data_IF_258143340973
#
_entry.id   IF_258143340973
#
_cell.length_a   1.000
_cell.length_b   1.000
_cell.length_c   1.000
_cell.angle_alpha   90.00
_cell.angle_beta   90.00
_cell.angle_gamma   90.00
#
_symmetry.space_group_name_H-M   'P 1'
#
loop_
_entity.id
_entity.type
_entity.pdbx_description
1 polymer ?
#
# COMPACT_ATOMS: atom_id res chain seq x y z
N UNK A 1 -14.32 23.04 16.17
CA UNK A 1 -14.03 21.83 16.25
C UNK A 1 -14.32 20.81 15.43
N UNK A 2 -15.67 20.20 15.03
CA UNK A 2 -16.06 19.68 14.22
C UNK A 2 -15.76 19.62 12.55
N UNK A 3 -15.96 21.09 12.24
CA UNK A 3 -15.47 21.24 10.95
C UNK A 3 -13.94 20.87 10.40
N UNK A 4 -13.17 21.37 11.53
CA UNK A 4 -11.75 20.92 11.10
C UNK A 4 -11.25 19.64 11.04
N UNK A 5 -12.07 19.10 11.89
CA UNK A 5 -11.81 17.52 11.71
C UNK A 5 -12.76 16.87 10.32
N UNK A 6 -13.86 17.59 10.19
CA UNK A 6 -14.44 16.89 8.86
C UNK A 6 -13.45 17.57 7.58
N UNK A 7 -12.88 18.47 7.19
CA UNK A 7 -12.16 19.10 6.57
C UNK A 7 -11.05 18.30 6.57
N UNK A 8 -10.57 17.89 7.50
CA UNK A 8 -9.07 17.10 7.61
C UNK A 8 -9.57 15.52 7.00
N UNK A 9 -11.17 15.07 7.51
CA UNK A 9 -11.53 14.05 6.39
C UNK A 9 -11.81 13.66 5.32
N UNK A 10 -12.07 14.79 4.70
CA UNK A 10 -12.36 14.72 3.40
C UNK A 10 -11.06 15.06 2.10
N UNK A 11 -9.56 15.57 3.25
CA UNK A 11 -8.61 15.33 2.15
C UNK A 11 -7.96 14.05 2.43
N UNK A 12 -8.50 13.28 3.44
CA UNK A 12 -7.78 11.88 3.50
C UNK A 12 -8.78 10.61 2.51
N UNK A 13 -10.22 11.15 2.39
CA UNK A 13 -11.68 10.38 1.99
C UNK A 13 -11.02 9.79 0.63
N UNK A 14 -11.04 8.80 0.39
CA UNK A 14 -10.94 7.70 -0.90
C UNK A 14 -12.07 6.68 -1.23
N UNK A 15 -12.64 6.50 -2.56
CA UNK A 15 -13.39 5.68 -2.69
C UNK A 15 -12.97 4.30 -2.12
N UNK A 16 -11.84 4.29 -1.77
CA UNK A 16 -11.54 2.70 -1.44
C UNK A 16 -11.68 1.97 -0.07
N UNK A 17 -11.91 3.72 0.79
CA UNK A 17 -12.12 3.37 2.21
C UNK A 17 -13.54 2.86 2.67
N UNK A 18 -14.59 3.16 1.54
CA UNK A 18 -15.74 2.20 1.51
C UNK A 18 -16.09 0.65 0.92
N UNK A 19 -14.74 0.04 0.73
CA UNK A 19 -15.05 -0.74 -0.32
C UNK A 19 -14.81 -2.62 0.47
N UNK A 20 -15.59 -3.04 0.23
CA UNK A 20 -16.41 -4.32 1.49
C UNK A 20 -14.98 -5.43 1.10
N UNK A 21 -14.03 -5.11 0.11
CA UNK A 21 -13.09 -6.14 -0.43
C UNK A 21 -12.00 -6.29 1.06
N UNK A 22 -12.06 -5.55 1.90
CA UNK A 22 -11.23 -6.18 3.22
C UNK A 22 -9.93 -4.98 2.90
N UNK A 23 -9.45 -4.55 2.26
CA UNK A 23 -8.63 -4.10 1.57
C UNK A 23 -8.18 -2.25 2.39
N UNK A 24 -8.67 -2.38 3.74
CA UNK A 24 -8.56 -1.20 4.69
C UNK A 24 -7.28 -1.25 5.20
N UNK A 25 -6.74 -0.02 5.10
CA UNK A 25 -5.53 0.46 5.84
C UNK A 25 -5.97 0.77 7.53
N UNK A 26 -5.55 -0.01 8.77
CA UNK A 26 -5.67 0.40 9.99
C UNK A 26 -5.30 1.93 10.38
N UNK A 27 -4.07 2.23 9.57
CA UNK A 27 -3.29 3.65 9.97
C UNK A 27 -4.17 4.74 9.44
N UNK A 28 -5.37 4.62 8.56
CA UNK A 28 -5.79 5.24 7.57
C UNK A 28 -7.48 5.67 8.44
N UNK A 29 -7.07 7.27 8.90
CA UNK A 29 -8.32 7.35 9.75
C UNK A 29 -9.49 7.28 9.47
N UNK A 30 -10.19 7.51 7.99
CA UNK A 30 -11.10 7.48 7.63
C UNK A 30 -11.64 6.09 7.25
N UNK A 31 -10.34 4.94 7.72
CA UNK A 31 -10.97 3.50 7.47
C UNK A 31 -11.71 3.57 9.19
N UNK A 32 -11.54 3.98 10.57
CA UNK A 32 -11.94 3.79 11.58
C UNK A 32 -13.72 4.17 11.42
N UNK A 33 -14.40 2.90 12.28
CA UNK A 33 -16.04 2.93 12.15
C UNK A 33 -16.38 4.13 12.67
N UNK A 34 -15.62 4.92 13.61
CA UNK A 34 -16.16 6.15 14.21
C UNK A 34 -16.03 7.76 13.06
N UNK A 35 -14.77 7.71 12.71
CA UNK A 35 -14.30 8.42 11.65
C UNK A 35 -14.98 8.48 10.84
N UNK A 36 -15.66 7.15 10.03
CA UNK A 36 -16.11 6.57 8.81
C UNK A 36 -17.26 7.24 8.66
N UNK A 37 -17.98 7.30 9.50
CA UNK A 37 -19.39 7.64 9.65
C UNK A 37 -19.46 8.75 9.55
N UNK A 38 -18.80 9.84 10.15
CA UNK A 38 -18.64 11.52 10.01
C UNK A 38 -17.97 11.96 8.50
N UNK A 39 -17.26 10.56 7.84
CA UNK A 39 -16.73 10.76 6.41
C UNK A 39 -17.78 10.89 5.59
N UNK A 40 -18.99 9.97 5.87
CA UNK A 40 -20.23 9.12 4.70
C UNK A 40 -20.32 10.55 3.81
N UNK A 41 -20.91 11.93 4.37
CA UNK A 41 -21.31 12.87 3.67
C UNK A 41 -20.32 13.28 3.10
N UNK A 42 -18.90 13.44 3.50
CA UNK A 42 -17.96 14.90 2.73
C UNK A 42 -17.33 13.98 1.28
N UNK A 43 -16.70 15.07 0.61
CA UNK A 43 -16.50 14.55 -0.86
C UNK A 43 -15.21 13.64 -0.54
N UNK A 44 -15.04 12.93 -1.39
CA UNK A 44 -13.52 12.27 -1.99
C UNK A 44 -12.11 13.24 -2.48
N UNK A 45 -11.68 13.31 -1.36
CA UNK A 45 -10.19 14.00 -2.08
C UNK A 45 -10.02 13.54 -3.47
N UNK A 46 -9.66 14.71 -4.37
CA UNK A 46 -8.72 14.83 -5.94
C UNK A 46 -7.21 14.28 -5.33
N UNK A 47 -6.97 12.80 -5.95
CA UNK A 47 -5.69 12.14 -5.87
C UNK A 47 -5.31 12.44 -7.27
N UNK A 48 -4.19 13.44 -7.78
CA UNK A 48 -3.97 13.85 -9.57
C UNK A 48 -3.03 12.79 -9.49
N UNK A 49 -2.29 12.42 -8.76
CA UNK A 49 -1.11 11.37 -8.89
C UNK A 49 -0.80 10.37 -7.71
N UNK A 50 -1.14 9.02 -8.21
CA UNK A 50 -0.73 8.14 -7.65
C UNK A 50 0.58 7.77 -7.17
N UNK A 51 0.62 7.08 -5.86
CA UNK A 51 2.25 6.98 -5.39
C UNK A 51 2.14 5.38 -4.92
N UNK A 52 3.22 4.38 -5.63
CA UNK A 52 3.25 2.93 -5.34
C UNK A 52 3.98 3.45 -3.51
N UNK A 53 3.87 2.41 -2.55
CA UNK A 53 4.54 2.29 -1.38
C UNK A 53 4.43 0.76 -1.17
N UNK A 54 5.28 0.53 -0.76
CA UNK A 54 5.89 -0.87 -0.14
C UNK A 54 5.06 -1.15 0.94
N UNK A 55 4.38 -2.40 0.82
CA UNK A 55 3.38 -3.27 1.72
C UNK A 55 4.60 -3.29 3.16
N UNK A 56 5.98 -3.80 2.75
CA UNK A 56 6.36 -4.54 3.91
C UNK A 56 7.48 -3.40 4.73
N UNK A 57 8.03 -2.22 3.98
CA UNK A 57 8.57 -1.54 4.61
C UNK A 57 8.02 -0.05 4.81
N UNK A 58 6.76 0.35 3.95
CA UNK A 58 5.81 1.24 4.08
C UNK A 58 6.71 2.69 2.90
N UNK A 59 7.60 2.14 2.50
CA UNK A 59 8.56 2.96 2.07
C UNK A 59 8.02 3.20 0.67
N UNK A 60 8.01 4.53 0.23
CA UNK A 60 8.09 4.78 -1.29
C UNK A 60 8.53 4.23 -2.32
N UNK A 61 8.06 3.98 -3.28
CA UNK A 61 8.66 2.75 -4.22
C UNK A 61 9.07 4.15 -5.42
N UNK A 62 10.38 4.34 -5.64
CA UNK A 62 11.25 5.41 -6.75
C UNK A 62 12.14 5.10 -7.59
N UNK A 63 13.03 5.93 -7.53
CA UNK A 63 14.34 5.23 -8.36
C UNK A 63 14.98 4.63 -7.45
N UNK A 64 15.40 5.07 -6.21
CA UNK A 64 16.12 4.43 -5.32
C UNK A 64 15.75 2.92 -4.73
N UNK A 65 13.96 2.91 -4.95
CA UNK A 65 13.16 1.69 -4.48
C UNK A 65 12.69 1.19 -5.62
N UNK A 66 13.07 0.46 -6.59
CA UNK A 66 12.71 0.11 -7.66
C UNK A 66 11.58 -0.91 -7.60
N UNK A 67 10.28 -0.83 -8.45
CA UNK A 67 9.00 -2.00 -8.21
C UNK A 67 9.58 -3.10 -8.26
N UNK A 68 9.85 -4.22 -7.98
CA UNK A 68 9.83 -5.33 -8.32
C UNK A 68 8.47 -6.68 -8.14
N UNK A 69 8.10 -7.38 -9.16
CA UNK A 69 7.30 -8.00 -9.09
C UNK A 69 7.15 -9.62 -8.80
N UNK A 70 7.11 -10.08 -7.95
CA UNK A 70 7.05 -11.38 -7.53
C UNK A 70 6.03 -12.55 -8.77
N UNK A 71 6.18 -13.81 -8.80
CA UNK A 71 5.63 -14.39 -9.84
C UNK A 71 3.63 -14.45 -9.45
N UNK A 72 3.96 -14.41 -8.21
CA UNK A 72 1.92 -14.41 -8.07
C UNK A 72 1.56 -13.11 -8.18
N UNK A 73 2.20 -11.79 -9.12
CA UNK A 73 1.85 -11.13 -9.53
C UNK A 73 1.99 -9.90 -8.30
N UNK A 74 2.50 -10.02 -7.21
CA UNK A 74 2.18 -8.79 -6.17
C UNK A 74 3.83 -8.36 -6.41
N UNK A 75 3.76 -6.75 -6.24
CA UNK A 75 4.15 -5.81 -6.13
C UNK A 75 4.96 -5.39 -5.01
N UNK A 76 6.44 -5.23 -4.51
CA UNK A 76 6.94 -5.13 -3.46
C UNK A 76 8.48 -3.70 -3.89
N UNK A 77 8.70 -3.22 -2.93
CA UNK A 77 10.02 -2.61 -3.49
C UNK A 77 11.84 -3.44 -3.54
N UNK A 78 12.42 -3.17 -4.17
CA UNK A 78 13.93 -3.66 -4.32
C UNK A 78 14.42 -4.11 -2.75
N UNK A 79 14.39 -2.71 -1.89
CA UNK A 79 15.34 -2.80 -0.68
C UNK A 79 14.51 -3.74 0.23
N UNK A 80 12.70 -3.66 0.21
CA UNK A 80 12.66 -4.70 1.49
C UNK A 80 12.71 -6.25 0.43
N UNK A 81 12.60 -6.58 -0.74
CA UNK A 81 12.80 -7.62 -1.23
C UNK A 81 14.49 -8.41 -0.68
N UNK A 82 15.55 -7.72 -1.02
CA UNK A 82 16.66 -7.67 -1.03
C UNK A 82 17.45 -8.08 0.45
N UNK A 83 16.47 -7.34 1.46
CA UNK A 83 16.36 -7.55 2.91
C UNK A 83 15.98 -9.03 3.24
N UNK A 84 14.72 -9.51 2.59
CA UNK A 84 14.36 -10.30 3.03
C UNK A 84 14.98 -11.87 2.00
N UNK A 85 16.02 -11.74 1.13
CA UNK A 85 16.62 -12.45 0.51
C UNK A 85 18.12 -12.67 1.61
N UNK A 86 18.61 -11.28 2.09
CA UNK A 86 19.61 -11.60 2.74
C UNK A 86 19.42 -12.26 4.07
N UNK A 87 18.38 -12.39 4.61
CA UNK A 87 17.82 -13.10 5.75
C UNK A 87 17.23 -14.71 5.48
N UNK A 88 17.09 -14.91 4.42
CA UNK A 88 16.55 -16.06 4.02
C UNK A 88 17.53 -17.07 2.79
N UNK A 89 18.83 -16.98 3.09
CA UNK A 89 19.71 -17.27 2.25
C UNK A 89 18.72 -17.48 0.81
N UNK A 90 18.57 -16.34 -0.24
CA UNK A 90 17.75 -15.98 -1.55
C UNK A 90 16.47 -16.08 -1.39
N UNK A 91 15.69 -16.70 -0.77
CA UNK A 91 14.24 -16.79 -0.79
C UNK A 91 13.46 -15.92 -0.32
N UNK A 92 12.82 -15.30 -1.00
CA UNK A 92 11.74 -14.60 -0.73
C UNK A 92 10.32 -14.99 -0.60
N UNK A 93 9.76 -14.54 0.76
CA UNK A 93 8.35 -15.08 1.15
C UNK A 93 7.31 -14.18 0.96
N UNK A 94 6.02 -14.21 0.32
CA UNK A 94 5.14 -13.58 -0.10
C UNK A 94 4.32 -13.08 0.99
N UNK A 95 4.21 -12.13 2.29
CA UNK A 95 3.34 -11.72 3.47
C UNK A 95 1.96 -12.08 2.95
N UNK A 96 1.11 -12.26 1.34
CA UNK A 96 0.35 -12.47 1.36
C UNK A 96 -0.46 -13.11 1.15
N UNK A 97 0.14 -14.30 0.30
CA UNK A 97 0.37 -15.37 0.25
C UNK A 97 0.97 -16.45 0.89
N UNK A 98 1.81 -16.42 1.55
CA UNK A 98 2.77 -17.24 2.18
C UNK A 98 3.95 -18.40 1.22
N UNK A 99 3.73 -17.66 -0.05
CA UNK A 99 4.47 -18.38 -1.16
C UNK A 99 6.10 -17.93 -1.03
N UNK A 100 6.93 -18.84 -1.22
CA UNK A 100 8.36 -18.71 -1.44
C UNK A 100 8.65 -18.95 -2.90
N UNK A 101 9.66 -17.83 -3.27
CA UNK A 101 10.15 -17.53 -4.06
C UNK A 101 11.96 -17.24 -4.44
N UNK A 102 12.58 -17.94 -5.40
CA UNK A 102 13.40 -17.02 -5.55
C UNK A 102 13.62 -16.01 -6.45
N UNK A 103 15.01 -15.16 -5.95
CA UNK A 103 14.82 -13.87 -6.00
C UNK A 103 15.48 -13.37 -7.62
N UNK A 104 16.00 -14.92 -8.53
CA UNK A 104 15.85 -14.67 -9.87
C UNK A 104 15.14 -14.98 -10.78
N UNK A 105 13.27 -14.84 -9.73
CA UNK A 105 11.95 -15.33 -10.83
C UNK A 105 11.41 -13.67 -10.72
N UNK A 106 12.09 -12.88 -10.09
CA UNK A 106 11.54 -11.47 -9.62
C UNK A 106 11.94 -10.79 -11.05
N UNK A 107 10.59 -9.86 -11.59
CA UNK A 107 10.78 -9.08 -12.54
C UNK A 107 10.70 -7.30 -12.38
N UNK A 108 11.30 -6.75 -13.05
CA UNK A 108 11.13 -4.99 -12.54
C UNK A 108 9.98 -4.95 -13.49
N UNK A 109 9.14 -3.99 -12.72
CA UNK A 109 7.74 -3.33 -13.21
C UNK A 109 7.98 -1.46 -13.40
N UNK A 110 7.82 -1.23 -14.70
CA UNK A 110 7.34 -0.32 -14.94
C UNK A 110 6.42 0.48 -15.04
N UNK A 111 5.84 1.40 -14.39
CA UNK A 111 4.42 2.15 -14.07
C UNK A 111 4.94 3.20 -14.97
N UNK A 112 3.97 3.70 -15.97
CA UNK A 112 4.25 4.66 -16.85
C UNK A 112 3.03 6.00 -16.23
#
# INVERSE_FOLDING_TARGET
FSITLQAGLSSLKTPQCYRKDGNRNNECPVCSDGLNKLAASLPCAHCSQSRLVCFISGEPMNENNQPLMLPNGYVYGEKSLRKMADDNDGKITCPRTNESFNFKAIEKVYVM
#
